data_IF_919731165625
#
_entry.id   IF_919731165625
#
_cell.length_a   1.000
_cell.length_b   1.000
_cell.length_c   1.000
_cell.angle_alpha   90.00
_cell.angle_beta   90.00
_cell.angle_gamma   90.00
#
_symmetry.space_group_name_H-M   'P 1'
#
loop_
_entity.id
_entity.type
_entity.pdbx_description
1 polymer ?
#
# COMPACT_ATOMS: atom_id res chain seq x y z
N UNK A 1 -28.42 -74.61 -6.93
CA UNK A 1 -27.79 -74.51 -8.46
C UNK A 1 -27.13 -73.25 -7.56
N UNK A 2 -25.87 -73.38 -6.97
CA UNK A 2 -24.81 -71.72 -6.65
C UNK A 2 -24.45 -70.86 -7.12
N UNK A 3 -24.76 -69.44 -6.95
CA UNK A 3 -23.37 -68.82 -7.05
C UNK A 3 -23.82 -67.54 -6.76
N UNK A 4 -23.57 -66.84 -5.59
CA UNK A 4 -22.44 -66.22 -5.05
C UNK A 4 -21.91 -64.22 -5.83
N UNK A 5 -22.97 -63.44 -4.97
CA UNK A 5 -21.96 -62.89 -4.11
C UNK A 5 -21.05 -61.59 -5.27
N UNK A 6 -21.31 -60.03 -4.25
CA UNK A 6 -20.44 -58.93 -4.29
C UNK A 6 -20.69 -57.66 -5.18
N UNK A 7 -20.97 -56.70 -5.19
CA UNK A 7 -20.42 -55.98 -4.25
C UNK A 7 -21.03 -54.64 -4.12
N UNK A 8 -21.17 -54.05 -3.27
CA UNK A 8 -21.62 -52.80 -2.36
C UNK A 8 -21.02 -51.95 -2.75
N UNK A 9 -21.23 -50.70 -3.06
CA UNK A 9 -21.02 -49.25 -3.99
C UNK A 9 -21.98 -48.43 -3.50
N UNK A 10 -21.77 -47.72 -2.48
CA UNK A 10 -22.49 -46.63 -1.84
C UNK A 10 -22.15 -45.15 -2.51
N UNK A 11 -22.56 -44.80 -3.69
CA UNK A 11 -22.18 -43.54 -3.90
C UNK A 11 -22.17 -42.39 -3.14
N UNK A 12 -21.29 -42.01 -1.99
CA UNK A 12 -21.09 -40.99 -1.54
C UNK A 12 -20.81 -39.80 -2.84
N UNK A 13 -21.92 -39.17 -3.18
CA UNK A 13 -21.72 -37.92 -3.30
C UNK A 13 -20.85 -36.85 -2.32
N UNK A 14 -19.36 -36.63 -2.67
CA UNK A 14 -18.78 -35.83 -2.18
C UNK A 14 -18.69 -34.11 -2.38
N UNK A 15 -19.59 -33.61 -2.79
CA UNK A 15 -20.20 -32.08 -2.89
C UNK A 15 -18.74 -31.70 -1.72
N UNK A 16 -17.29 -31.34 -2.90
CA UNK A 16 -15.90 -30.75 -2.47
C UNK A 16 -16.68 -29.48 -3.03
N UNK A 17 -17.16 -28.61 -1.69
CA UNK A 17 -17.36 -27.28 -1.66
C UNK A 17 -15.94 -27.18 -1.79
N UNK A 18 -14.85 -26.42 -2.83
CA UNK A 18 -13.92 -25.71 -2.72
C UNK A 18 -14.66 -24.37 -2.35
N UNK A 19 -14.29 -23.64 -0.68
CA UNK A 19 -13.99 -22.96 -0.22
C UNK A 19 -12.96 -21.94 -0.78
N UNK A 20 -13.27 -21.47 -2.10
CA UNK A 20 -12.50 -20.56 -2.53
C UNK A 20 -12.97 -19.44 -1.93
N UNK A 21 -11.99 -19.42 -0.39
CA UNK A 21 -12.33 -17.71 0.34
C UNK A 21 -11.53 -16.32 -1.12
N UNK A 22 -12.50 -15.75 -1.23
CA UNK A 22 -11.62 -14.44 -1.71
C UNK A 22 -10.17 -14.13 -0.67
N UNK A 23 -9.36 -14.64 -1.01
CA UNK A 23 -8.17 -13.58 -0.61
C UNK A 23 -8.58 -12.08 -1.34
N UNK A 24 -9.10 -11.23 -0.86
CA UNK A 24 -9.57 -9.86 -1.76
C UNK A 24 -8.75 -9.32 -1.18
N UNK A 25 -7.22 -9.33 -2.14
CA UNK A 25 -5.86 -8.63 -2.14
C UNK A 25 -6.95 -7.31 -2.14
N UNK A 26 -6.80 -6.15 -1.41
CA UNK A 26 -6.89 -4.62 -1.48
C UNK A 26 -6.55 -4.39 -2.86
N UNK A 27 -7.97 -4.01 -3.37
CA UNK A 27 -7.65 -4.48 -5.05
C UNK A 27 -7.42 -2.74 -5.96
N UNK A 28 -7.47 -1.62 -5.64
CA UNK A 28 -6.89 -0.58 -5.72
C UNK A 28 -7.27 0.23 -5.22
N UNK A 29 -5.43 1.70 -5.00
CA UNK A 29 -5.15 2.43 -4.10
C UNK A 29 -6.30 3.93 -4.36
N UNK A 30 -6.88 4.64 -3.08
CA UNK A 30 -8.00 5.16 -3.17
C UNK A 30 -7.36 6.64 -2.73
N UNK A 31 -6.14 6.47 -2.23
CA UNK A 31 -5.41 7.56 -1.64
C UNK A 31 -4.68 7.68 -0.70
N UNK A 32 -4.05 8.38 0.38
CA UNK A 32 -3.45 8.22 1.40
C UNK A 32 -2.54 9.72 1.90
N UNK A 33 -1.67 9.09 2.60
CA UNK A 33 -0.70 10.29 3.69
C UNK A 33 0.66 9.49 3.42
N UNK A 34 1.71 10.26 3.08
CA UNK A 34 2.84 9.84 4.03
C UNK A 34 3.40 11.44 4.41
N UNK A 35 3.97 11.54 5.63
CA UNK A 35 4.68 12.09 6.65
C UNK A 35 6.17 11.31 7.04
N UNK A 36 6.72 12.29 7.07
CA UNK A 36 7.97 11.77 8.72
C UNK A 36 8.23 12.72 9.90
N UNK A 37 9.02 11.96 10.44
CA UNK A 37 9.50 13.21 11.34
C UNK A 37 11.18 12.26 12.10
N UNK A 38 12.02 13.46 11.66
CA UNK A 38 13.57 12.87 11.49
C UNK A 38 13.62 12.76 13.22
N UNK A 39 14.48 11.57 13.58
CA UNK A 39 14.52 11.35 14.86
C UNK A 39 16.29 11.47 14.79
N UNK A 40 16.92 11.30 13.97
CA UNK A 40 18.55 11.86 13.61
C UNK A 40 19.07 11.83 11.77
N UNK A 41 20.13 11.70 11.71
CA UNK A 41 20.36 12.27 10.28
C UNK A 41 20.54 10.59 9.74
N UNK A 42 20.29 9.74 10.13
CA UNK A 42 19.95 8.37 9.74
C UNK A 42 18.93 7.23 10.18
N UNK A 43 17.82 8.21 10.90
CA UNK A 43 16.65 7.17 10.80
C UNK A 43 15.70 8.39 11.05
N UNK A 44 14.60 8.48 10.56
CA UNK A 44 12.77 8.60 10.49
C UNK A 44 12.08 7.74 10.91
N UNK A 45 10.71 8.46 11.21
CA UNK A 45 9.64 7.80 11.20
C UNK A 45 8.71 8.25 10.45
N UNK A 46 8.54 7.47 9.26
CA UNK A 46 7.40 7.52 8.56
C UNK A 46 5.61 7.31 8.96
N UNK A 47 5.01 8.34 9.24
CA UNK A 47 3.64 7.92 9.45
C UNK A 47 2.58 7.78 8.08
N UNK A 48 2.07 7.08 8.16
CA UNK A 48 1.33 6.60 6.90
C UNK A 48 -0.52 6.39 7.04
N UNK A 49 -0.81 6.83 6.21
CA UNK A 49 -2.12 6.56 5.92
C UNK A 49 -2.88 5.81 5.05
N UNK A 50 -3.17 4.54 4.48
CA UNK A 50 -3.62 4.26 3.13
C UNK A 50 -4.88 4.00 3.06
N UNK A 51 -5.77 3.85 1.85
CA UNK A 51 -6.70 4.11 2.08
C UNK A 51 -7.14 2.83 -0.02
N UNK A 52 -7.98 2.11 0.56
CA UNK A 52 -8.31 0.81 -0.75
C UNK A 52 -9.78 0.71 -0.90
N UNK A 53 -10.25 0.38 -2.00
CA UNK A 53 -11.53 0.03 -2.38
C UNK A 53 -11.40 -1.17 -3.03
N UNK A 54 -12.50 -1.96 -3.04
CA UNK A 54 -12.84 -3.68 -2.98
C UNK A 54 -12.10 -3.92 -1.81
N UNK A 55 -12.11 -3.89 -0.26
CA UNK A 55 -11.16 -3.92 0.44
C UNK A 55 -11.75 -3.28 1.47
N UNK A 56 -11.72 -4.21 3.40
CA UNK A 56 -13.11 -4.27 4.43
C UNK A 56 -11.91 -4.67 5.47
N UNK A 57 -11.93 -3.65 6.43
CA UNK A 57 -11.11 -3.99 8.04
C UNK A 57 -11.28 -5.79 8.21
N UNK A 58 -10.37 -6.55 7.89
CA UNK A 58 -10.41 -8.00 8.29
C UNK A 58 -9.44 -7.43 9.96
N UNK A 59 -9.13 -8.19 10.96
CA UNK A 59 -8.31 -8.24 11.72
C UNK A 59 -6.68 -8.15 11.38
N UNK A 60 -6.44 -8.64 10.22
CA UNK A 60 -5.18 -8.33 9.96
C UNK A 60 -4.86 -7.39 9.43
N UNK A 61 -3.43 -6.73 9.53
CA UNK A 61 -2.71 -5.49 9.27
C UNK A 61 -2.48 -5.69 7.53
N UNK A 62 -2.53 -4.31 6.96
CA UNK A 62 -1.92 -4.25 5.55
C UNK A 62 -0.40 -3.94 5.62
N UNK A 63 -0.07 -5.10 4.76
CA UNK A 63 1.32 -4.26 4.77
C UNK A 63 1.85 -3.96 3.20
N UNK A 64 3.33 -3.06 3.14
CA UNK A 64 3.27 -2.44 1.65
C UNK A 64 5.16 -2.73 2.12
N UNK A 65 5.59 -2.43 0.63
CA UNK A 65 6.95 -1.99 1.29
C UNK A 65 6.96 -0.57 0.52
N UNK A 66 8.12 0.11 1.82
CA UNK A 66 8.35 1.64 1.41
C UNK A 66 10.13 1.37 1.39
N UNK A 67 10.09 1.50 -0.25
CA UNK A 67 11.41 1.77 -1.24
C UNK A 67 12.28 2.93 -1.47
N UNK A 68 13.33 3.03 -1.59
CA UNK A 68 14.22 4.11 -1.43
C UNK A 68 13.96 3.94 -3.32
N UNK A 69 13.87 5.24 -3.85
CA UNK A 69 13.75 6.00 -5.12
C UNK A 69 15.09 6.90 -5.78
N UNK A 70 15.74 7.17 -4.42
CA UNK A 70 16.79 8.16 -4.93
C UNK A 70 17.47 8.72 -3.34
N UNK A 71 18.62 8.62 -3.59
CA UNK A 71 19.63 9.31 -2.40
C UNK A 71 19.71 7.98 -1.26
N UNK A 72 19.25 6.78 -1.16
CA UNK A 72 19.51 5.64 -0.30
C UNK A 72 19.56 4.20 -0.98
N UNK A 73 19.63 3.12 -0.50
CA UNK A 73 19.56 2.04 -0.97
C UNK A 73 18.74 1.21 0.09
N UNK A 74 17.81 1.24 1.08
CA UNK A 74 17.28 0.96 1.70
C UNK A 74 15.96 0.49 1.52
N UNK A 75 14.89 -0.75 2.06
CA UNK A 75 13.62 -0.31 2.25
C UNK A 75 12.92 -0.46 3.59
N UNK A 76 11.82 -0.59 3.90
CA UNK A 76 11.34 -0.97 4.91
C UNK A 76 9.96 -1.35 4.88
N UNK A 77 9.59 -2.57 5.91
CA UNK A 77 7.66 -2.82 5.59
C UNK A 77 7.08 -1.98 6.39
N UNK A 78 6.01 -1.21 5.82
CA UNK A 78 5.14 -0.63 6.48
C UNK A 78 3.96 -1.30 6.64
N UNK A 79 3.59 -1.29 8.21
CA UNK A 79 2.36 -1.78 8.67
C UNK A 79 1.55 -0.84 9.22
N UNK A 80 0.38 -1.27 8.03
CA UNK A 80 -0.96 -0.43 8.75
C UNK A 80 -2.18 -1.04 9.25
N UNK A 81 -2.59 -0.67 10.19
CA UNK A 81 -3.63 -1.72 10.89
C UNK A 81 -4.98 -0.83 10.52
N UNK A 82 -6.26 -1.64 9.93
CA UNK A 82 -6.95 -0.74 9.91
C UNK A 82 -7.69 0.39 11.19
N UNK A 83 -8.08 0.95 10.83
CA UNK A 83 -8.53 2.31 11.13
C UNK A 83 -10.51 2.88 11.12
N UNK A 84 -10.60 2.33 9.74
CA UNK A 84 -12.19 2.98 9.59
C UNK A 84 -12.22 1.71 7.96
N UNK A 85 -13.37 1.23 8.09
CA UNK A 85 -14.14 0.66 6.23
C UNK A 85 -15.40 0.88 6.37
N UNK A 86 -16.02 1.29 5.36
CA UNK A 86 -17.47 0.59 4.99
C UNK A 86 -17.91 -0.56 3.73
N UNK A 87 -18.67 -1.31 4.57
CA UNK A 87 -19.08 -2.92 3.33
C UNK A 87 -19.83 -2.20 2.22
N UNK A 88 -20.58 -1.21 2.37
CA UNK A 88 -21.40 -0.90 1.09
C UNK A 88 -20.72 0.07 0.41
N UNK A 89 -20.07 0.74 0.50
CA UNK A 89 -19.15 1.52 -0.30
C UNK A 89 -17.92 0.43 -0.58
N UNK A 90 -17.35 -0.77 0.06
CA UNK A 90 -16.53 -1.26 -0.41
C UNK A 90 -14.69 -0.82 -0.46
N UNK A 91 -15.10 -0.28 0.83
CA UNK A 91 -13.30 0.74 0.93
C UNK A 91 -12.86 -0.07 2.83
N UNK A 92 -11.71 0.80 2.45
CA UNK A 92 -10.55 0.62 3.99
C UNK A 92 -9.43 1.55 4.20
N UNK A 93 -9.50 2.19 5.17
CA UNK A 93 -8.25 2.77 5.93
C UNK A 93 -7.96 2.38 6.60
N UNK A 94 -6.27 2.19 6.44
CA UNK A 94 -5.11 1.74 7.62
C UNK A 94 -4.20 2.64 7.45
N UNK A 95 -3.90 3.09 8.95
CA UNK A 95 -3.00 4.25 9.50
C UNK A 95 -1.77 3.24 10.07
N UNK A 96 -0.57 3.50 10.08
CA UNK A 96 0.33 2.86 10.99
C UNK A 96 1.64 3.99 11.04
N UNK A 97 2.66 3.57 11.44
CA UNK A 97 3.80 3.84 11.59
C UNK A 97 5.16 3.09 11.63
N UNK A 98 6.12 3.32 10.64
CA UNK A 98 7.27 2.70 10.28
C UNK A 98 8.53 3.71 10.69
N UNK A 99 10.04 2.40 11.47
CA UNK A 99 10.83 3.40 11.61
C UNK A 99 11.74 2.83 10.45
N UNK A 100 12.42 3.63 9.31
CA UNK A 100 13.57 3.75 8.09
C UNK A 100 14.64 4.40 8.53
N UNK A 101 15.74 3.51 8.52
CA UNK A 101 16.76 3.57 9.03
C UNK A 101 17.41 3.60 7.64
N UNK A 102 18.24 4.97 7.56
CA UNK A 102 19.51 5.22 6.45
C UNK A 102 20.69 4.69 6.49
N UNK A 103 21.27 4.52 5.62
CA UNK A 103 22.82 3.91 5.59
C UNK A 103 23.62 4.93 5.54
N UNK A 104 24.76 5.31 6.83
CA UNK A 104 25.54 6.38 6.57
C UNK A 104 25.65 7.60 5.24
N UNK A 105 25.99 6.69 3.89
CA UNK A 105 26.32 7.05 3.09
C UNK A 105 25.28 7.55 2.15
N UNK A 106 24.05 7.83 2.81
CA UNK A 106 22.57 8.45 2.29
C UNK A 106 23.11 9.68 2.03
N UNK A 107 22.38 10.69 0.99
CA UNK A 107 22.10 11.81 0.70
C UNK A 107 20.91 12.77 1.68
N UNK A 108 21.85 13.88 1.50
CA UNK A 108 20.28 14.50 2.86
C UNK A 108 19.32 14.65 2.09
N UNK A 109 18.97 14.74 0.89
CA UNK A 109 17.81 14.65 -0.11
C UNK A 109 17.59 13.06 -0.52
N UNK A 110 16.26 12.72 0.00
CA UNK A 110 15.59 11.52 -0.35
C UNK A 110 14.43 11.64 -0.91
N UNK A 111 14.19 10.77 -1.87
CA UNK A 111 13.20 10.44 -2.08
C UNK A 111 12.35 8.63 -2.06
N UNK A 112 11.73 8.44 -0.82
CA UNK A 112 10.94 7.52 -0.46
C UNK A 112 9.04 7.46 -1.01
N UNK A 113 9.18 6.12 -0.98
CA UNK A 113 7.76 5.57 -1.45
C UNK A 113 7.31 3.91 -1.52
N UNK A 114 6.54 3.99 -2.19
CA UNK A 114 5.62 2.66 -2.82
C UNK A 114 5.22 2.41 -4.15
N UNK A 115 5.18 1.36 -4.60
CA UNK A 115 4.28 0.99 -5.93
C UNK A 115 3.83 0.22 -5.59
N UNK A 116 2.58 -0.43 -6.08
CA UNK A 116 1.62 -1.19 -7.10
C UNK A 116 1.32 -1.18 -8.05
N UNK A 117 0.56 -2.61 -8.89
CA UNK A 117 0.33 -2.50 -10.16
C UNK A 117 -1.36 -2.33 -10.51
N UNK A 118 -1.84 -1.99 -9.24
CA UNK A 118 -3.18 -2.10 -8.90
C UNK A 118 -3.84 -0.56 -8.71
N UNK A 119 -3.65 0.44 -9.55
CA UNK A 119 -4.55 1.86 -9.92
C UNK A 119 -5.89 1.49 -10.27
N UNK A 120 -6.92 2.52 -9.77
CA UNK A 120 -8.29 3.03 -10.40
C UNK A 120 -8.34 3.56 -11.72
N UNK A 121 -8.71 2.68 -12.80
CA UNK A 121 -9.23 3.12 -13.77
C UNK A 121 -10.91 3.58 -13.93
N UNK A 122 -10.93 4.86 -14.45
CA UNK A 122 -12.33 4.96 -14.86
C UNK A 122 -13.64 5.39 -15.81
N UNK A 123 -12.36 4.25 -17.11
CA UNK A 123 -12.87 4.08 -17.95
C UNK A 123 -12.51 2.87 -18.82
N UNK A 124 -13.65 2.11 -19.31
CA UNK A 124 -13.52 0.81 -19.70
C UNK A 124 -13.44 0.86 -21.66
N UNK A 125 -12.35 0.20 -22.05
CA UNK A 125 -11.64 -0.85 -21.45
C UNK A 125 -10.22 -0.24 -21.09
N UNK A 126 -9.79 -0.86 -19.73
CA UNK A 126 -8.46 0.00 -19.33
C UNK A 126 -7.58 -1.52 -18.78
N UNK A 127 -6.76 -1.77 -19.26
CA UNK A 127 -5.57 -2.46 -18.14
C UNK A 127 -4.93 -1.70 -16.94
N UNK A 128 -4.87 -3.02 -15.71
CA UNK A 128 -4.66 -2.23 -14.51
C UNK A 128 -3.03 -1.64 -14.86
N UNK A 129 -2.76 -0.52 -13.91
CA UNK A 129 -1.98 0.33 -14.11
C UNK A 129 -1.21 0.46 -12.80
N UNK A 130 0.97 0.70 -13.38
CA UNK A 130 1.47 0.83 -12.05
C UNK A 130 1.31 1.92 -11.54
N UNK A 131 1.34 2.59 -10.04
CA UNK A 131 1.38 3.23 -9.95
C UNK A 131 2.47 3.65 -8.90
N UNK A 132 3.01 5.29 -8.21
CA UNK A 132 3.80 5.29 -7.25
C UNK A 132 3.46 6.50 -5.67
N UNK A 133 3.52 6.46 -4.93
CA UNK A 133 2.96 7.35 -3.95
C UNK A 133 4.63 7.27 -3.34
N UNK A 134 5.00 9.17 -3.66
CA UNK A 134 6.08 9.30 -3.17
C UNK A 134 6.30 10.23 -1.99
N UNK A 135 7.08 10.46 -1.38
CA UNK A 135 7.70 11.88 -0.55
C UNK A 135 9.06 11.75 -0.63
N UNK A 136 9.35 12.99 -0.69
CA UNK A 136 10.97 13.39 -0.37
C UNK A 136 11.01 13.62 1.37
N UNK A 137 11.98 13.34 1.53
CA UNK A 137 12.66 13.32 2.85
C UNK A 137 14.27 14.25 2.99
N UNK A 138 13.96 15.32 3.83
CA UNK A 138 15.22 16.67 3.52
C UNK A 138 15.82 16.10 5.26
N UNK A 139 17.00 15.87 4.84
CA UNK A 139 17.25 15.56 6.55
C UNK A 139 18.30 17.28 7.07
N UNK A 140 18.31 17.76 5.76
CA UNK A 140 18.98 19.33 5.83
C UNK A 140 18.75 20.02 7.72
N UNK A 141 19.71 20.41 8.31
CA UNK A 141 19.45 21.23 9.78
C UNK A 141 19.30 22.66 9.69
N UNK A 142 18.21 22.97 9.85
CA UNK A 142 17.68 24.50 9.35
C UNK A 142 18.49 25.50 10.13
N UNK A 143 18.48 26.52 9.63
CA UNK A 143 19.62 27.84 9.71
C UNK A 143 19.06 28.09 10.75
N UNK A 144 17.63 28.45 11.01
CA UNK A 144 16.85 29.23 11.88
C UNK A 144 16.92 29.10 13.50
N UNK A 145 16.75 27.53 13.34
CA UNK A 145 16.21 26.63 14.68
C UNK A 145 17.47 25.45 15.10
N UNK A 146 18.19 25.38 14.19
CA UNK A 146 19.52 24.30 14.35
C UNK A 146 19.04 23.42 14.42
N UNK A 147 17.64 22.50 13.95
CA UNK A 147 17.27 21.53 14.23
C UNK A 147 16.93 21.03 12.87
N UNK A 148 17.05 19.95 12.87
CA UNK A 148 16.91 18.60 11.22
C UNK A 148 15.05 18.88 10.85
N UNK A 149 15.13 19.31 9.55
CA UNK A 149 13.79 19.28 8.91
C UNK A 149 13.08 18.26 9.09
N UNK A 150 11.92 18.67 9.35
CA UNK A 150 10.37 17.85 9.73
C UNK A 150 9.38 17.79 8.41
N UNK A 151 8.89 16.87 8.32
CA UNK A 151 8.12 16.82 7.12
C UNK A 151 6.88 18.05 7.24
N UNK A 152 6.38 18.53 6.52
CA UNK A 152 5.04 19.49 6.40
C UNK A 152 3.87 18.29 6.32
N UNK A 153 3.04 18.86 7.12
CA UNK A 153 1.98 17.70 6.91
C UNK A 153 1.08 17.74 6.05
N UNK A 154 1.34 17.17 4.69
CA UNK A 154 0.99 16.87 3.46
C UNK A 154 0.09 16.11 3.22
N UNK A 155 -1.63 16.03 3.16
CA UNK A 155 -2.27 14.90 2.61
C UNK A 155 -2.49 15.04 1.36
N UNK A 156 -2.73 14.18 0.38
CA UNK A 156 -2.94 14.47 -0.76
C UNK A 156 -4.78 13.94 -0.77
N UNK A 157 -5.81 14.87 -1.63
CA UNK A 157 -6.90 14.04 -2.10
C UNK A 157 -7.34 12.79 -2.69
N UNK A 158 -7.91 11.90 -1.70
CA UNK A 158 -8.77 10.65 -2.26
C UNK A 158 -8.98 10.12 -3.66
N UNK A 159 -8.63 11.27 -4.45
CA UNK A 159 -9.22 11.21 -6.05
C UNK A 159 -8.66 12.54 -6.87
N UNK A 160 -7.94 12.29 -7.71
CA UNK A 160 -7.72 13.33 -8.99
C UNK A 160 -8.06 12.92 -9.78
N UNK A 161 -8.70 13.55 -10.97
CA UNK A 161 -8.76 13.27 -12.74
C UNK A 161 -7.78 13.56 -13.30
N UNK A 162 -7.66 12.71 -13.73
CA UNK A 162 -6.52 12.67 -15.07
C UNK A 162 -7.17 12.97 -16.11
N UNK A 163 -7.22 13.93 -17.45
CA UNK A 163 -7.76 14.08 -18.53
C UNK A 163 -7.05 12.90 -19.49
N UNK A 164 -8.21 12.63 -20.36
CA UNK A 164 -7.65 11.67 -21.41
C UNK A 164 -6.98 12.48 -22.48
N UNK A 165 -5.78 11.37 -22.88
CA UNK A 165 -4.79 11.66 -24.09
C UNK A 165 -3.51 12.76 -23.44
N UNK A 166 -3.56 12.67 -21.94
CA UNK A 166 -2.06 12.88 -21.25
C UNK A 166 -1.40 12.07 -20.95
N UNK A 167 -0.17 11.49 -21.15
CA UNK A 167 0.76 10.56 -21.60
C UNK A 167 1.82 10.51 -20.36
N UNK A 168 0.78 10.62 -18.84
CA UNK A 168 1.59 10.99 -17.67
C UNK A 168 2.07 9.11 -17.14
N UNK A 169 3.57 9.60 -17.22
CA UNK A 169 4.12 8.11 -16.21
C UNK A 169 3.49 8.58 -14.59
N UNK A 170 2.78 7.74 -14.19
CA UNK A 170 1.95 8.46 -12.57
C UNK A 170 2.62 8.02 -11.64
N UNK A 171 3.44 8.95 -11.88
CA UNK A 171 4.74 9.88 -10.35
C UNK A 171 3.66 10.73 -9.61
N UNK A 172 3.13 10.39 -8.60
CA UNK A 172 2.75 11.58 -7.87
C UNK A 172 3.32 11.85 -6.92
N UNK A 173 3.66 13.10 -7.30
CA UNK A 173 4.63 13.86 -6.34
C UNK A 173 3.63 14.72 -5.16
N UNK A 174 4.04 14.17 -3.82
CA UNK A 174 3.75 14.99 -3.06
C UNK A 174 4.81 15.87 -2.18
N UNK A 175 5.01 17.07 -2.21
CA UNK A 175 5.64 18.25 -1.67
C UNK A 175 6.01 17.39 0.08
#
# INVERSE_FOLDING_TARGET
MSCLLKNVGYIVWTFSFLAVFPSVNPSHFRGGLLTWTAVNRHQIIVHHRLSYVNSHCSSSSMSATLTCFSGCSNSATMIGYCTNSDASEDWMDSEGITRFDFNPESQIYIALGFTSAAWIFLFAPSSQGSWSFKMTVDLATRTDTGKINQSPVTSIASSFILGYQCNYGPNIYIP
#
